data_IF_099017318356
#
_entry.id   IF_099017318356
#
_cell.length_a   1.000
_cell.length_b   1.000
_cell.length_c   1.000
_cell.angle_alpha   90.00
_cell.angle_beta   90.00
_cell.angle_gamma   90.00
#
_symmetry.space_group_name_H-M   'P 1'
#
loop_
_entity.id
_entity.type
_entity.pdbx_description
1 polymer ?
#
# COMPACT_ATOMS: atom_id res chain seq x y z
N UNK A 1 10.64 -10.33 -9.06
CA UNK A 1 9.09 -9.92 -9.02
C UNK A 1 8.42 -10.50 -7.81
N UNK A 2 8.01 -9.94 -6.89
CA UNK A 2 6.92 -10.92 -5.67
C UNK A 2 5.16 -11.50 -6.49
N UNK A 3 5.42 -12.87 -6.26
CA UNK A 3 4.17 -13.34 -7.13
C UNK A 3 3.05 -12.74 -6.36
N UNK A 4 1.94 -11.82 -7.08
CA UNK A 4 0.72 -11.51 -7.13
C UNK A 4 -0.29 -12.05 -7.59
N UNK A 5 -1.28 -12.93 -7.12
CA UNK A 5 -2.10 -13.42 -7.00
C UNK A 5 -2.86 -12.63 -7.73
N UNK A 6 -4.05 -13.51 -8.77
CA UNK A 6 -5.25 -13.19 -9.23
C UNK A 6 -6.40 -13.73 -8.37
N UNK A 7 -7.47 -13.38 -7.88
CA UNK A 7 -8.30 -14.03 -7.48
C UNK A 7 -9.54 -14.22 -8.16
N UNK A 8 -9.67 -14.86 -8.59
CA UNK A 8 -10.38 -15.92 -9.47
C UNK A 8 -12.16 -15.60 -9.31
N UNK A 9 -13.15 -14.88 -8.38
CA UNK A 9 -14.26 -15.01 -7.57
C UNK A 9 -13.82 -12.69 -7.41
N UNK A 10 -12.52 -12.48 -7.87
CA UNK A 10 -12.98 -10.90 -7.66
C UNK A 10 -13.44 -10.46 -9.55
N UNK A 11 -14.09 -10.02 -9.82
CA UNK A 11 -14.70 -9.29 -10.92
C UNK A 11 -13.51 -8.40 -11.55
N UNK A 12 -13.06 -7.98 -10.85
CA UNK A 12 -11.88 -6.65 -10.77
C UNK A 12 -10.34 -7.60 -11.12
N UNK A 13 -10.03 -8.05 -10.78
CA UNK A 13 -8.98 -9.10 -11.09
C UNK A 13 -8.60 -9.74 -12.20
N UNK A 14 -9.58 -10.26 -13.09
CA UNK A 14 -9.65 -10.58 -14.78
C UNK A 14 -9.24 -9.65 -15.38
N UNK A 15 -9.01 -8.60 -15.50
CA UNK A 15 -8.22 -7.61 -16.60
C UNK A 15 -7.80 -6.09 -15.98
N UNK A 16 -7.04 -5.23 -16.85
CA UNK A 16 -6.68 -4.12 -16.72
C UNK A 16 -8.20 -3.26 -16.99
N UNK A 17 -8.85 -2.87 -15.38
CA UNK A 17 -10.05 -1.96 -15.60
C UNK A 17 -9.76 -0.52 -15.94
N UNK A 18 -10.55 -0.04 -16.91
CA UNK A 18 -10.41 1.33 -17.18
C UNK A 18 -11.12 2.25 -16.38
N UNK A 19 -10.88 3.28 -15.58
CA UNK A 19 -12.37 3.93 -14.89
C UNK A 19 -12.12 5.68 -15.36
N UNK A 20 -13.01 5.99 -15.50
CA UNK A 20 -12.87 7.38 -15.49
C UNK A 20 -12.82 8.28 -14.32
N UNK A 21 -11.84 8.85 -13.92
CA UNK A 21 -11.98 9.64 -12.17
C UNK A 21 -12.72 10.57 -12.46
N UNK A 22 -13.75 11.18 -12.00
CA UNK A 22 -14.68 12.52 -11.10
C UNK A 22 -14.03 13.16 -10.35
N UNK A 23 -14.38 14.63 -11.00
CA UNK A 23 -14.61 15.38 -9.36
C UNK A 23 -15.60 15.04 -8.29
N UNK A 24 -15.61 15.72 -7.39
CA UNK A 24 -16.63 15.06 -6.40
C UNK A 24 -17.64 15.96 -6.63
N UNK A 25 -17.92 16.78 -7.71
CA UNK A 25 -18.51 17.42 -8.77
C UNK A 25 -19.40 16.43 -9.81
N UNK A 26 -19.09 15.56 -10.00
CA UNK A 26 -19.14 14.67 -11.24
C UNK A 26 -18.28 14.51 -13.15
N UNK A 27 -17.76 15.93 -12.84
CA UNK A 27 -16.80 16.41 -14.31
C UNK A 27 -15.51 15.50 -14.21
N UNK A 28 -15.23 14.97 -15.49
CA UNK A 28 -14.55 14.01 -15.78
C UNK A 28 -13.26 15.09 -15.45
N UNK A 29 -11.91 14.03 -14.97
CA UNK A 29 -10.43 14.81 -14.38
C UNK A 29 -9.60 13.91 -15.65
N UNK A 30 -9.75 12.60 -15.15
CA UNK A 30 -9.03 11.47 -16.37
C UNK A 30 -8.72 10.71 -16.43
N UNK A 31 -8.65 9.41 -17.31
CA UNK A 31 -8.76 7.79 -16.78
C UNK A 31 -7.93 7.45 -15.83
N UNK A 32 -8.10 6.58 -15.61
CA UNK A 32 -7.50 5.27 -14.66
C UNK A 32 -7.24 4.20 -15.23
N UNK A 33 -6.16 3.41 -15.25
CA UNK A 33 -5.62 2.38 -15.20
C UNK A 33 -5.85 1.41 -13.86
N UNK A 34 -6.53 0.40 -13.54
CA UNK A 34 -6.59 -0.33 -12.39
C UNK A 34 -6.48 -1.88 -12.84
N UNK A 35 -5.48 -2.58 -11.99
CA UNK A 35 -5.25 -3.40 -11.67
C UNK A 35 -5.67 -4.52 -9.96
N UNK A 36 -6.57 -5.03 -9.91
CA UNK A 36 -6.63 -6.04 -8.52
C UNK A 36 -5.87 -7.18 -8.34
N UNK A 37 -5.34 -7.05 -7.14
CA UNK A 37 -4.46 -8.86 -6.78
C UNK A 37 -4.51 -9.08 -5.59
N UNK A 38 -3.82 -9.94 -5.30
CA UNK A 38 -4.13 -10.65 -3.86
C UNK A 38 -2.76 -10.88 -2.96
N UNK A 39 -2.58 -10.62 -1.84
CA UNK A 39 -1.46 -10.33 -1.12
C UNK A 39 -1.17 -10.87 0.53
N UNK A 40 -0.68 -11.53 0.75
CA UNK A 40 -0.59 -11.22 2.45
C UNK A 40 0.03 -9.92 2.93
N UNK A 41 -0.77 -9.52 3.60
CA UNK A 41 -0.82 -8.48 4.36
C UNK A 41 1.32 -8.17 4.86
N UNK A 42 1.54 -9.14 5.79
CA UNK A 42 2.99 -8.91 6.21
C UNK A 42 4.22 -9.62 4.78
N UNK A 43 3.63 -9.49 3.56
CA UNK A 43 4.57 -9.64 2.56
C UNK A 43 4.92 -8.00 1.73
N UNK A 44 3.92 -6.85 2.17
CA UNK A 44 4.14 -5.61 1.74
C UNK A 44 5.95 -5.35 1.81
N UNK A 45 6.39 -4.77 1.17
CA UNK A 45 7.72 -4.48 0.83
C UNK A 45 7.65 -3.44 1.53
N UNK A 46 8.69 -2.67 1.48
CA UNK A 46 9.17 -0.96 2.07
C UNK A 46 9.21 -0.04 1.40
N UNK A 47 9.17 -0.46 -0.06
CA UNK A 47 8.56 0.42 -1.16
C UNK A 47 7.08 0.49 -1.53
N UNK A 48 6.85 -0.67 -1.00
CA UNK A 48 5.10 -0.21 -1.33
C UNK A 48 4.43 0.00 -0.01
N UNK A 49 5.07 0.01 1.38
CA UNK A 49 4.50 0.68 2.38
C UNK A 49 4.83 2.75 2.14
N UNK A 50 5.99 2.72 1.04
CA UNK A 50 6.50 4.34 1.47
C UNK A 50 5.14 4.51 0.08
N UNK A 51 4.97 3.46 -0.85
CA UNK A 51 3.90 3.53 -2.16
C UNK A 51 2.44 4.35 -1.32
N UNK A 52 2.14 3.42 -0.19
CA UNK A 52 0.65 3.64 0.58
C UNK A 52 0.57 4.90 1.24
N UNK A 53 1.70 5.29 1.29
CA UNK A 53 1.63 7.02 1.87
C UNK A 53 2.76 7.13 3.62
N UNK A 54 3.23 6.01 3.93
CA UNK A 54 4.25 6.16 4.83
C UNK A 54 5.39 7.10 4.53
N UNK A 55 5.03 8.16 5.71
CA UNK A 55 6.33 9.48 5.24
C UNK A 55 7.61 8.92 5.84
N UNK A 56 8.43 9.30 4.76
CA UNK A 56 9.80 8.94 4.84
C UNK A 56 10.53 10.20 5.79
N UNK A 57 10.40 11.05 5.56
CA UNK A 57 11.28 12.31 6.40
C UNK A 57 11.08 11.80 7.91
N UNK A 58 10.07 11.40 8.32
CA UNK A 58 9.42 10.59 9.37
C UNK A 58 10.12 9.20 10.10
N UNK A 59 10.11 8.79 8.72
CA UNK A 59 10.99 7.50 8.84
C UNK A 59 12.74 7.59 9.39
N UNK A 60 13.29 8.45 8.26
CA UNK A 60 14.54 9.12 8.83
C UNK A 60 14.93 9.31 9.94
N UNK A 61 13.92 10.39 10.31
CA UNK A 61 14.34 10.98 11.46
C UNK A 61 13.75 9.55 12.85
N UNK A 62 13.26 9.08 12.49
CA UNK A 62 13.26 7.54 13.46
C UNK A 62 14.50 7.03 13.50
N UNK A 63 15.01 6.63 12.45
CA UNK A 63 16.81 5.95 11.87
C UNK A 63 17.23 6.71 13.07
N UNK A 64 17.48 8.15 12.75
CA UNK A 64 18.55 8.71 12.73
C UNK A 64 19.02 8.62 14.70
N UNK A 65 17.77 9.09 15.08
CA UNK A 65 17.22 8.74 16.82
C UNK A 65 17.48 7.11 17.22
N UNK A 66 17.03 6.73 16.67
CA UNK A 66 17.18 4.63 16.78
C UNK A 66 19.37 4.74 16.98
N UNK A 67 19.80 5.12 15.35
CA UNK A 67 20.98 5.01 15.47
C UNK A 67 22.00 5.94 16.86
N UNK A 68 21.33 7.20 17.21
CA UNK A 68 22.21 8.07 18.18
C UNK A 68 22.29 6.79 19.62
N UNK A 69 21.01 6.33 19.41
CA UNK A 69 20.92 5.55 20.74
C UNK A 69 20.81 4.38 21.02
N UNK A 70 21.16 3.45 19.89
CA UNK A 70 21.24 2.00 19.91
C UNK A 70 22.90 2.22 19.74
N UNK A 71 22.52 1.12 20.93
CA UNK A 71 24.21 -0.08 21.18
C UNK A 71 23.98 -0.88 19.93
N UNK A 72 25.51 -1.10 19.22
CA UNK A 72 25.36 -1.77 18.34
C UNK A 72 25.07 -3.75 18.61
N UNK A 73 24.30 -3.72 19.42
CA UNK A 73 23.17 -5.14 19.88
C UNK A 73 22.09 -5.21 19.16
N UNK A 74 21.12 -3.71 19.59
CA UNK A 74 19.89 -3.81 19.29
C UNK A 74 19.36 -3.61 18.21
N UNK A 75 18.07 -4.68 18.07
CA UNK A 75 17.57 -5.08 16.85
C UNK A 75 16.39 -4.42 16.84
N UNK A 76 15.24 -3.92 15.78
CA UNK A 76 13.99 -2.89 15.79
C UNK A 76 14.45 -1.58 15.06
N UNK A 77 15.38 -1.27 14.41
CA UNK A 77 15.59 -0.10 13.72
C UNK A 77 14.23 0.19 12.88
N UNK A 78 13.77 1.13 12.98
CA UNK A 78 12.87 1.45 11.98
C UNK A 78 12.46 1.26 10.72
N UNK A 79 11.27 0.67 9.88
CA UNK A 79 11.16 0.35 8.55
C UNK A 79 9.98 1.06 8.39
N UNK A 80 9.73 1.58 7.21
CA UNK A 80 8.75 1.92 6.39
C UNK A 80 7.29 0.69 6.91
N UNK A 81 7.65 -0.55 6.19
CA UNK A 81 6.87 -1.99 6.52
C UNK A 81 6.50 -1.58 8.13
N UNK A 82 7.17 -1.60 9.31
CA UNK A 82 7.60 -1.42 10.69
C UNK A 82 5.95 -0.19 10.98
N UNK A 83 6.55 0.83 10.32
CA UNK A 83 5.49 2.13 10.39
C UNK A 83 4.08 1.28 9.71
N UNK A 84 4.20 0.46 8.88
CA UNK A 84 2.94 0.68 7.78
C UNK A 84 1.95 -0.42 9.10
N UNK A 85 2.41 -1.20 9.77
CA UNK A 85 2.09 -2.44 10.51
C UNK A 85 1.31 -1.41 11.64
N UNK A 86 1.77 -0.53 12.53
CA UNK A 86 1.18 0.39 13.33
C UNK A 86 0.29 1.29 12.59
N UNK A 87 0.15 1.39 11.53
CA UNK A 87 -0.95 2.50 10.80
C UNK A 87 -1.79 1.49 10.56
N UNK A 88 -1.88 0.16 10.20
CA UNK A 88 -3.05 -1.05 9.97
C UNK A 88 -3.61 -1.18 11.26
N UNK A 89 -2.61 -1.03 12.15
CA UNK A 89 -3.26 -1.62 13.71
C UNK A 89 -4.70 -0.17 13.73
N UNK A 90 -3.64 0.64 13.86
CA UNK A 90 -5.08 1.83 14.23
C UNK A 90 -6.02 2.18 13.91
N UNK A 91 -6.00 1.56 12.29
CA UNK A 91 -7.56 1.76 11.86
C UNK A 91 -7.84 0.51 12.20
N UNK A 92 -7.62 -0.77 12.07
CA UNK A 92 -8.30 -1.90 12.12
C UNK A 92 -8.25 -2.35 13.44
N UNK A 93 -7.61 -2.31 14.44
CA UNK A 93 -7.02 -2.86 15.54
C UNK A 93 -8.08 -3.62 16.48
N UNK A 94 -9.18 -3.31 16.45
CA UNK A 94 -10.25 -3.87 17.14
C UNK A 94 -10.79 -5.07 16.64
N UNK A 95 -10.62 -4.87 15.15
CA UNK A 95 -10.64 -6.57 14.46
C UNK A 95 -9.76 -7.34 14.60
N UNK A 96 -9.64 -8.54 15.01
CA UNK A 96 -9.04 -9.31 15.46
C UNK A 96 -8.88 -10.05 14.19
N UNK A 97 -9.69 -10.12 12.82
CA UNK A 97 -9.47 -10.95 11.85
C UNK A 97 -8.61 -10.44 10.90
N UNK A 98 -8.06 -9.04 10.94
CA UNK A 98 -7.49 -7.97 10.46
C UNK A 98 -6.02 -7.99 10.84
N UNK A 99 -6.15 -7.95 12.55
CA UNK A 99 -4.71 -8.05 13.00
C UNK A 99 -3.53 -8.59 12.27
N UNK A 100 -2.63 -7.37 12.38
CA UNK A 100 -1.10 -7.72 11.83
C UNK A 100 -0.72 -9.03 11.95
N UNK A 101 -0.85 -9.35 13.01
CA UNK A 101 -0.20 -10.79 13.63
C UNK A 101 -1.37 -11.73 12.91
N UNK A 102 -2.23 -11.56 12.28
CA UNK A 102 -2.77 -13.01 11.64
C UNK A 102 -2.61 -13.19 9.99
N UNK A 103 -2.02 -12.26 9.90
CA UNK A 103 -1.31 -12.23 8.46
C UNK A 103 -2.44 -12.61 7.35
N UNK A 104 -3.59 -11.35 7.05
CA UNK A 104 -4.89 -12.06 6.57
C UNK A 104 -4.18 -11.35 5.00
N UNK A 105 -4.99 -12.24 4.47
CA UNK A 105 -5.03 -12.01 2.76
C UNK A 105 -5.94 -10.64 2.77
N UNK A 106 -5.30 -9.55 1.52
CA UNK A 106 -5.70 -8.79 1.63
C UNK A 106 -5.84 -7.94 -0.42
N UNK A 107 -6.36 -7.16 -0.39
CA UNK A 107 -6.35 -6.66 -2.17
C UNK A 107 -5.33 -5.97 -2.23
N UNK A 108 -4.81 -5.88 -3.21
CA UNK A 108 -3.50 -4.65 -3.45
C UNK A 108 -4.42 -4.30 -4.47
N UNK A 109 -4.64 -2.87 -5.20
CA UNK A 109 -4.88 -2.07 -5.83
C UNK A 109 -4.17 -1.27 -6.16
N UNK A 110 -3.70 -1.60 -7.75
CA UNK A 110 -2.32 -0.65 -7.98
C UNK A 110 -3.37 0.52 -9.19
N UNK A 111 -3.07 1.46 -9.17
CA UNK A 111 -3.45 2.54 -10.17
C UNK A 111 -2.41 3.35 -10.52
N UNK A 112 -2.92 3.85 -12.19
CA UNK A 112 -1.79 4.33 -13.35
C UNK A 112 -2.92 5.47 -13.91
N UNK A 113 -2.55 7.13 -13.20
CA UNK A 113 -3.14 8.18 -13.99
C UNK A 113 -2.58 7.72 -15.81
N UNK A 114 -4.13 7.77 -16.72
CA UNK A 114 -3.89 8.01 -18.16
C UNK A 114 -4.48 8.90 -18.49
N UNK A 115 -3.29 9.96 -18.88
CA UNK A 115 -3.62 12.04 -19.31
C UNK A 115 -4.58 11.03 -21.28
N UNK A 116 -6.05 11.20 -21.20
CA UNK A 116 -6.37 10.94 -22.22
C UNK A 116 -5.34 11.95 -23.53
N UNK A 117 -4.95 10.62 -24.45
CA UNK A 117 -4.54 11.65 -25.41
C UNK A 117 -5.64 12.17 -26.24
N UNK A 118 -5.89 13.37 -26.15
CA UNK A 118 -6.63 14.14 -27.15
C UNK A 118 -6.04 14.20 -28.86
N UNK A 119 -6.42 12.95 -29.48
CA UNK A 119 -6.29 13.27 -30.83
C UNK A 119 -7.02 14.66 -31.39
N UNK A 120 -6.30 15.76 -31.49
CA UNK A 120 -6.57 16.59 -32.56
C UNK A 120 -6.27 16.54 -34.09
#
# INVERSE_FOLDING_TARGET
VRPKFIDYYCPYTLGGHFINACNKDGEPVCGIYVKVSVERLNDISEQDAIAEGIDTDWLAESQDNYDCIADHNMSGRPTAKGHFSYLWQSIYGDDKSKCWEKNPWVWVIEFKRVQEQRND
#
